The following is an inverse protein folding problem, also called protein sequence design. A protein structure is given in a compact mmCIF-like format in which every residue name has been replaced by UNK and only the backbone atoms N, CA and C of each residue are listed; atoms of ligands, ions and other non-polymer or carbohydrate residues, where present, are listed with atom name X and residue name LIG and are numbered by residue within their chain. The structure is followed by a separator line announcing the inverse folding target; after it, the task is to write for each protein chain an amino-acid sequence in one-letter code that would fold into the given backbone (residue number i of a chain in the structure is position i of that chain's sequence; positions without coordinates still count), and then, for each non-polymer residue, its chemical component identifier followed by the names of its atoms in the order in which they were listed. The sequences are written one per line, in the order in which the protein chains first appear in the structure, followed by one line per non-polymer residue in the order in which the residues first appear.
data_IF_980753922172
#
_entry.id   IF_980753922172
#
_cell.length_a   1.000
_cell.length_b   1.000
_cell.length_c   1.000
_cell.angle_alpha   90.00
_cell.angle_beta   90.00
_cell.angle_gamma   90.00
#
_symmetry.space_group_name_H-M   'P 1'
#
loop_
_entity.id
_entity.type
_entity.pdbx_description
1 polymer ?
#
# COMPACT_ATOMS: atom_id res chain seq x y z
N UNK A 1 4.15 6.28 4.33
CA UNK A 1 4.80 5.07 4.52
C UNK A 1 4.69 3.89 4.87
N UNK A 2 3.42 3.91 5.73
CA UNK A 2 3.12 2.71 6.70
C UNK A 2 2.35 1.87 5.63
N UNK A 3 1.46 2.16 4.89
CA UNK A 3 0.73 1.68 3.97
C UNK A 3 1.15 0.89 2.52
N UNK A 4 2.63 1.31 2.36
CA UNK A 4 3.77 0.76 1.36
C UNK A 4 4.39 -0.62 2.31
N UNK A 5 4.68 -0.44 3.66
CA UNK A 5 5.97 -1.20 4.25
C UNK A 5 5.07 -2.46 4.19
N UNK A 6 3.24 -2.60 4.43
CA UNK A 6 2.71 -3.48 4.95
C UNK A 6 2.32 -3.95 3.81
N UNK A 7 2.06 -3.54 2.38
CA UNK A 7 2.29 -3.88 1.17
C UNK A 7 3.29 -4.72 1.04
N UNK A 8 4.39 -4.54 1.04
CA UNK A 8 5.94 -5.04 0.90
C UNK A 8 5.85 -6.72 1.80
N UNK A 9 5.49 -6.27 2.76
CA UNK A 9 5.46 -7.37 4.15
C UNK A 9 4.56 -8.64 3.62
N UNK A 10 3.15 -8.14 3.03
CA UNK A 10 2.68 -9.09 2.20
C UNK A 10 2.78 -9.83 1.16
N UNK A 11 3.79 -8.71 0.09
CA UNK A 11 4.50 -9.69 -0.87
C UNK A 11 5.44 -10.51 -0.95
N UNK A 12 6.29 -9.90 0.42
CA UNK A 12 7.52 -10.69 0.81
C UNK A 12 7.21 -12.10 1.18
N UNK A 13 6.60 -12.26 2.38
CA UNK A 13 5.79 -13.38 3.06
C UNK A 13 4.88 -14.20 1.79
N UNK A 14 4.21 -13.63 0.86
CA UNK A 14 3.57 -14.51 -0.34
C UNK A 14 4.98 -14.60 -1.40
N UNK A 15 6.17 -14.64 -1.58
CA UNK A 15 7.14 -14.80 -2.07
C UNK A 15 6.90 -14.56 -3.43
N UNK A 16 6.67 -12.98 -3.92
CA UNK A 16 5.86 -12.53 -4.87
C UNK A 16 7.50 -11.58 -5.56
N UNK A 17 8.10 -12.48 -6.43
CA UNK A 17 9.31 -12.37 -6.95
C UNK A 17 8.76 -11.57 -8.35
N UNK A 18 9.47 -10.07 -8.56
CA UNK A 18 8.92 -9.25 -9.27
C UNK A 18 9.92 -10.09 -10.54
N UNK A 19 9.92 -10.45 -12.07
CA UNK A 19 10.55 -10.53 -12.97
C UNK A 19 11.05 -9.34 -13.69
N UNK A 20 10.94 -8.03 -12.78
CA UNK A 20 11.32 -6.90 -13.56
C UNK A 20 11.60 -5.75 -12.20
N UNK A 21 12.26 -4.93 -12.41
CA UNK A 21 12.36 -3.68 -11.40
C UNK A 21 11.17 -2.59 -11.74
N UNK A 22 10.43 -2.41 -11.04
CA UNK A 22 9.62 -1.25 -11.35
C UNK A 22 10.28 0.39 -11.75
N UNK A 23 10.36 -0.16 -12.76
CA UNK A 23 10.72 1.80 -13.18
C UNK A 23 9.28 2.79 -13.03
N UNK A 24 9.69 3.58 -12.45
CA UNK A 24 8.54 5.04 -12.47
C UNK A 24 7.50 4.93 -13.69
N UNK A 25 6.38 4.18 -13.70
CA UNK A 25 5.44 4.63 -14.97
C UNK A 25 5.21 3.42 -15.26
N UNK A 26 5.53 2.17 -15.46
CA UNK A 26 5.80 0.70 -16.32
C UNK A 26 4.09 0.42 -14.97
N UNK A 27 3.28 -0.69 -15.24
CA UNK A 27 2.20 -1.11 -14.24
C UNK A 27 2.93 -2.17 -13.48
N UNK A 28 2.86 -2.09 -12.22
CA UNK A 28 3.48 -3.39 -11.45
C UNK A 28 3.77 -4.54 -11.42
N UNK A 29 2.40 -4.93 -12.13
CA UNK A 29 1.26 -6.16 -12.72
C UNK A 29 2.29 -6.64 -13.65
N UNK A 30 2.87 -5.97 -14.54
CA UNK A 30 3.19 -6.52 -15.49
C UNK A 30 5.03 -7.11 -15.42
N UNK A 31 5.79 -6.28 -14.44
CA UNK A 31 6.78 -6.72 -13.62
C UNK A 31 6.28 -7.87 -13.09
N UNK A 32 5.35 -8.57 -12.99
CA UNK A 32 5.26 -9.86 -12.07
C UNK A 32 4.18 -10.93 -12.49
N UNK A 33 5.00 -12.32 -12.26
CA UNK A 33 4.39 -13.29 -13.11
C UNK A 33 2.92 -13.40 -12.81
N UNK A 34 1.97 -14.13 -13.71
CA UNK A 34 0.30 -13.57 -13.74
C UNK A 34 -0.41 -14.30 -12.18
N UNK A 35 0.25 -15.23 -12.32
CA UNK A 35 0.28 -16.22 -10.67
C UNK A 35 0.03 -15.75 -9.73
N UNK A 36 0.88 -14.43 -9.33
CA UNK A 36 1.17 -13.44 -8.32
C UNK A 36 -0.55 -12.18 -8.73
N UNK A 37 -0.92 -12.28 -9.65
CA UNK A 37 -1.73 -10.85 -10.13
C UNK A 37 -3.02 -10.44 -8.82
N UNK A 38 -3.51 -11.28 -8.43
CA UNK A 38 -4.46 -11.56 -7.10
C UNK A 38 -3.24 -10.97 -6.08
N UNK A 39 -2.85 -11.86 -5.42
CA UNK A 39 -1.70 -11.06 -4.38
C UNK A 39 -1.34 -10.21 -4.13
N UNK A 40 -0.73 -9.75 -5.70
CA UNK A 40 -0.49 -7.73 -5.65
C UNK A 40 -1.44 -7.07 -5.75
N UNK A 41 -2.70 -7.72 -6.08
CA UNK A 41 -3.65 -6.47 -6.34
C UNK A 41 -4.27 -6.27 -4.42
N UNK A 42 -4.25 -7.39 -4.42
CA UNK A 42 -4.23 -7.67 -2.62
C UNK A 42 -3.46 -6.37 -2.20
N UNK A 43 -2.27 -6.46 -2.24
CA UNK A 43 -1.29 -6.01 -1.47
C UNK A 43 -1.44 -4.50 -2.26
N UNK A 44 -1.72 -4.34 -2.94
CA UNK A 44 -2.18 -2.77 -3.88
C UNK A 44 -2.94 -2.29 -2.94
N UNK A 45 -4.28 -2.83 -2.42
CA UNK A 45 -5.51 -2.50 -2.20
C UNK A 45 -4.83 -2.02 -0.82
N UNK A 46 -4.30 -3.04 0.66
CA UNK A 46 -4.02 -2.87 0.89
C UNK A 46 -3.15 -1.53 1.54
N UNK A 47 -1.92 -1.11 0.33
CA UNK A 47 -1.34 -0.14 0.08
C UNK A 47 -2.24 1.35 0.44
N UNK A 48 -3.06 1.37 -0.47
CA UNK A 48 -3.68 2.53 -0.56
C UNK A 48 -4.70 2.27 0.58
N UNK A 49 -5.74 1.68 1.03
CA UNK A 49 -6.85 1.75 2.24
C UNK A 49 -5.89 1.69 3.69
N UNK A 50 -4.70 1.24 4.29
CA UNK A 50 -3.96 1.71 5.28
C UNK A 50 -3.95 3.05 5.26
N UNK A 51 -3.44 3.62 4.29
CA UNK A 51 -2.86 5.04 4.49
C UNK A 51 -4.14 6.10 4.97
N UNK A 52 -5.22 5.73 4.07
CA UNK A 52 -6.13 6.42 4.16
C UNK A 52 -7.16 6.48 5.48
N UNK A 53 -7.07 5.15 6.17
CA UNK A 53 -7.83 4.79 7.09
C UNK A 53 -7.07 5.86 8.20
N UNK A 54 -5.87 5.15 8.36
CA UNK A 54 -4.67 5.81 9.40
C UNK A 54 -4.72 7.27 9.21
N UNK A 55 -4.63 8.15 8.02
CA UNK A 55 -5.21 10.09 7.57
C UNK A 55 -6.32 10.26 8.29
N UNK A 56 -7.27 9.32 8.08
CA UNK A 56 -8.58 9.55 8.87
C UNK A 56 -8.42 9.55 10.20
N UNK A 57 -8.09 8.54 11.08
CA UNK A 57 -8.41 8.34 12.15
C UNK A 57 -7.06 9.67 12.91
N UNK A 58 -6.03 9.61 12.47
CA UNK A 58 -5.39 10.95 12.38
C UNK A 58 -6.03 12.72 13.01
N UNK A 59 -6.64 12.60 11.52
CA UNK A 59 -7.68 14.08 11.61
C UNK A 59 -8.51 13.63 12.41
N UNK A 60 -9.50 12.98 13.00
CA UNK A 60 -10.16 12.83 14.11
C UNK A 60 -9.85 12.92 15.22
N UNK A 61 -8.50 12.32 15.37
CA UNK A 61 -8.02 12.49 17.06
C UNK A 61 -7.31 13.74 16.87
N UNK A 62 -6.88 14.81 15.75
CA UNK A 62 -6.40 16.00 16.03
C UNK A 62 -7.34 17.27 15.78
N UNK A 63 -8.63 16.48 15.57
CA UNK A 63 -10.23 17.46 15.52
C UNK A 63 -10.71 17.07 16.91
N UNK A 64 -10.69 15.86 17.78
CA UNK A 64 -10.85 15.81 19.22
C UNK A 64 -9.93 16.83 19.96
N UNK A 65 -8.65 16.96 19.41
CA UNK A 65 -7.59 17.36 20.28
C UNK A 65 -7.59 19.17 20.29
N UNK A 66 -8.28 19.87 19.29
CA UNK A 66 -9.11 21.33 19.28
C UNK A 66 -7.78 21.81 18.48
N UNK A 67 -6.39 20.82 18.16
CA UNK A 67 -5.32 21.61 17.29
C UNK A 67 -5.35 21.69 15.77
N UNK A 68 -7.01 21.58 15.26
CA UNK A 68 -6.91 22.23 13.58
C UNK A 68 -6.98 23.12 13.87
N UNK A 69 -5.86 23.56 13.16
CA UNK A 69 -6.32 25.36 12.40
C UNK A 69 -7.31 25.41 12.07
N UNK A 70 -8.08 26.02 12.15
CA UNK A 70 -9.21 26.83 11.72
C UNK A 70 -9.05 27.67 10.50
#
# INVERSE_FOLDING_TARGET
MIGSACAGLICGLAGVMANGIGVGGLPGILSIKPQFWLVFALAMLVAVVVPLVLTMLVYRRKARRGELPV
#
